data_IF_125225525051
#
_entry.id   IF_125225525051
#
_cell.length_a   1.000
_cell.length_b   1.000
_cell.length_c   1.000
_cell.angle_alpha   90.00
_cell.angle_beta   90.00
_cell.angle_gamma   90.00
#
_symmetry.space_group_name_H-M   'P 1'
#
loop_
_entity.id
_entity.type
_entity.pdbx_description
1 polymer ?
#
# COMPACT_ATOMS: atom_id res chain seq x y z
N UNK A 1 12.15 -22.52 6.73
CA UNK A 1 12.42 -23.18 7.62
C UNK A 1 12.60 -23.04 9.41
N UNK A 2 13.19 -21.75 9.76
CA UNK A 2 13.54 -20.76 10.82
C UNK A 2 11.93 -20.28 11.03
N UNK A 3 11.26 -19.49 9.89
CA UNK A 3 10.31 -18.92 10.40
C UNK A 3 8.52 -19.91 10.63
N UNK A 4 8.51 -20.99 9.89
CA UNK A 4 8.34 -21.81 10.62
C UNK A 4 7.89 -22.42 11.89
N UNK A 5 9.33 -22.30 12.80
CA UNK A 5 9.51 -22.79 13.69
C UNK A 5 8.85 -21.49 14.57
N UNK A 6 9.38 -20.00 14.59
CA UNK A 6 9.08 -18.72 15.24
C UNK A 6 7.33 -18.68 14.93
N UNK A 7 7.10 -18.72 13.80
CA UNK A 7 5.64 -18.74 13.87
C UNK A 7 4.79 -20.04 14.49
N UNK A 8 5.26 -21.41 14.70
CA UNK A 8 4.54 -22.52 15.53
C UNK A 8 4.74 -21.89 17.16
N UNK A 9 6.02 -21.25 17.14
CA UNK A 9 6.07 -20.85 18.95
C UNK A 9 5.51 -19.69 19.40
N UNK A 10 4.76 -18.91 18.47
CA UNK A 10 4.17 -17.81 18.46
C UNK A 10 2.56 -18.32 18.92
N UNK A 11 2.57 -19.28 17.97
CA UNK A 11 1.18 -20.19 18.36
C UNK A 11 0.87 -21.25 19.43
N UNK A 12 2.22 -21.41 19.81
CA UNK A 12 1.96 -22.09 21.38
C UNK A 12 1.72 -21.22 22.26
N UNK A 13 1.92 -20.15 21.90
CA UNK A 13 1.57 -18.84 23.57
C UNK A 13 0.33 -18.83 24.05
N UNK A 14 -0.22 -18.67 24.97
CA UNK A 14 -1.28 -17.75 25.62
C UNK A 14 -1.57 -16.60 25.12
N UNK A 15 -2.65 -16.53 24.48
CA UNK A 15 -3.57 -15.65 23.71
C UNK A 15 -3.32 -14.45 24.57
N UNK A 16 -2.70 -13.09 23.86
CA UNK A 16 -2.40 -11.75 24.70
C UNK A 16 -2.84 -10.83 23.81
N UNK A 17 -3.36 -9.82 24.14
CA UNK A 17 -3.57 -9.08 23.31
C UNK A 17 -2.48 -7.68 23.03
N UNK A 18 -1.88 -7.97 24.60
CA UNK A 18 -0.88 -6.70 25.18
C UNK A 18 -0.05 -7.14 24.31
N UNK A 19 0.86 -8.53 23.80
CA UNK A 19 1.82 -8.89 23.51
C UNK A 19 2.27 -8.23 22.09
N UNK A 20 3.48 -8.11 21.73
CA UNK A 20 3.99 -7.94 20.52
C UNK A 20 5.10 -8.22 20.19
N UNK A 21 5.27 -9.52 19.07
CA UNK A 21 6.29 -10.28 18.84
C UNK A 21 6.47 -9.70 17.53
N UNK A 22 7.86 -9.08 17.30
CA UNK A 22 7.76 -8.09 15.40
C UNK A 22 8.54 -9.47 14.74
N UNK A 23 7.97 -9.80 13.85
CA UNK A 23 8.77 -10.77 12.91
C UNK A 23 8.87 -10.09 11.68
N UNK A 24 10.12 -9.29 11.46
CA UNK A 24 10.73 -8.31 9.85
C UNK A 24 11.68 -9.26 9.03
N UNK A 25 11.06 -9.08 7.84
CA UNK A 25 11.40 -9.95 6.92
C UNK A 25 11.84 -9.30 5.84
N UNK A 26 12.89 -9.15 5.61
CA UNK A 26 13.70 -8.22 4.63
C UNK A 26 13.63 -9.12 3.53
N UNK A 27 13.01 -9.03 2.23
CA UNK A 27 13.21 -9.57 1.01
C UNK A 27 12.32 -11.30 0.91
N UNK A 28 11.30 -11.44 1.35
CA UNK A 28 9.99 -12.18 1.20
C UNK A 28 10.38 -13.71 0.12
N UNK A 29 10.98 -13.40 -1.22
CA UNK A 29 10.96 -14.38 -2.15
C UNK A 29 12.32 -14.83 -1.98
N UNK A 30 13.52 -14.02 -1.26
CA UNK A 30 14.96 -14.99 -0.92
C UNK A 30 15.05 -16.09 -0.39
N UNK A 31 13.34 -15.96 0.41
CA UNK A 31 12.87 -17.33 1.71
C UNK A 31 12.35 -18.09 0.66
N UNK A 32 12.31 -19.31 0.89
CA UNK A 32 11.40 -20.25 -0.12
C UNK A 32 10.44 -20.73 0.70
N UNK A 33 9.20 -20.46 -0.22
CA UNK A 33 7.57 -20.18 -0.30
C UNK A 33 7.21 -20.76 0.90
N UNK A 34 6.95 -20.15 1.88
CA UNK A 34 5.85 -20.72 2.62
C UNK A 34 4.17 -20.46 2.54
N UNK A 35 4.01 -21.99 2.38
CA UNK A 35 2.61 -22.08 1.28
C UNK A 35 1.33 -21.47 2.41
N UNK A 36 2.01 -21.56 4.12
CA UNK A 36 0.65 -21.62 4.72
C UNK A 36 0.86 -19.98 5.46
N UNK A 37 1.87 -19.28 4.75
CA UNK A 37 2.14 -17.61 5.65
C UNK A 37 0.73 -17.18 5.47
N UNK A 38 -0.45 -16.95 4.63
CA UNK A 38 -1.37 -16.19 4.84
C UNK A 38 -1.94 -16.49 6.21
N UNK A 39 -2.44 -17.54 5.92
CA UNK A 39 -3.21 -18.61 7.01
C UNK A 39 -2.88 -17.98 8.76
N UNK A 40 -1.39 -18.56 8.75
CA UNK A 40 -0.37 -18.20 9.37
C UNK A 40 -0.69 -17.08 10.38
N UNK A 41 -0.48 -15.70 9.34
CA UNK A 41 -0.42 -14.49 9.79
C UNK A 41 -1.41 -13.64 10.21
N UNK A 42 -2.65 -14.39 9.96
CA UNK A 42 -3.79 -14.30 10.44
C UNK A 42 -4.25 -14.33 11.88
N UNK A 43 -4.08 -15.61 12.25
CA UNK A 43 -3.64 -16.67 13.58
C UNK A 43 -2.62 -15.76 14.16
N UNK A 44 -1.58 -15.89 13.93
CA UNK A 44 -0.51 -15.47 15.00
C UNK A 44 -1.13 -14.27 15.78
N UNK A 45 -1.71 -13.23 14.85
CA UNK A 45 -2.33 -12.30 15.38
C UNK A 45 -3.28 -11.97 16.71
N UNK A 46 -3.68 -13.14 17.10
CA UNK A 46 -4.12 -13.48 18.40
C UNK A 46 -3.16 -13.64 19.71
N UNK A 47 -2.04 -13.80 19.41
CA UNK A 47 -0.98 -14.13 20.16
C UNK A 47 -0.10 -13.48 20.60
N UNK A 48 -0.58 -11.79 20.16
CA UNK A 48 0.79 -10.47 19.64
C UNK A 48 1.32 -10.77 18.63
N UNK A 49 1.93 -11.66 17.57
CA UNK A 49 2.44 -12.07 16.54
C UNK A 49 2.57 -10.93 15.71
N UNK A 50 3.45 -9.71 15.06
CA UNK A 50 3.01 -8.74 13.84
C UNK A 50 4.09 -9.44 12.94
N UNK A 51 3.97 -8.77 11.88
CA UNK A 51 4.94 -9.42 10.66
C UNK A 51 4.90 -8.24 10.02
N UNK A 52 6.14 -7.73 9.81
CA UNK A 52 6.54 -6.81 8.90
C UNK A 52 6.98 -7.34 7.83
N UNK A 53 6.79 -7.36 6.11
CA UNK A 53 7.58 -7.40 5.20
C UNK A 53 7.76 -6.89 4.54
N UNK A 54 9.16 -6.70 3.65
CA UNK A 54 9.35 -6.00 2.65
C UNK A 54 9.26 -7.01 1.68
N UNK A 55 8.65 -6.47 0.19
CA UNK A 55 8.64 -6.65 -0.98
C UNK A 55 9.34 -5.87 -2.04
N UNK A 56 10.12 -6.02 -3.11
CA UNK A 56 10.47 -5.42 -3.66
C UNK A 56 9.31 -4.91 -5.20
N UNK A 57 8.51 -5.65 -5.25
CA UNK A 57 7.06 -5.53 -6.21
C UNK A 57 6.74 -6.84 -5.99
N UNK A 58 5.48 -6.15 -6.47
CA UNK A 58 4.02 -6.95 -6.06
C UNK A 58 3.94 -8.56 -7.53
N UNK A 59 4.64 -7.88 -8.95
CA UNK A 59 5.18 -8.86 -9.76
C UNK A 59 6.03 -9.90 -9.16
N UNK A 60 6.60 -10.20 -8.19
CA UNK A 60 7.40 -10.76 -7.49
C UNK A 60 6.73 -11.81 -6.82
N UNK A 61 5.71 -11.19 -5.71
CA UNK A 61 4.78 -11.63 -4.93
C UNK A 61 3.90 -12.50 -6.13
N UNK A 62 3.19 -12.11 -6.48
CA UNK A 62 2.23 -13.05 -7.66
C UNK A 62 3.04 -13.97 -8.61
N UNK A 63 4.15 -13.87 -8.82
CA UNK A 63 5.59 -15.19 -9.23
C UNK A 63 5.53 -15.96 -8.14
N UNK A 64 5.96 -16.00 -6.90
CA UNK A 64 6.53 -16.46 -5.89
C UNK A 64 4.75 -17.30 -5.01
N UNK A 65 3.79 -16.68 -4.99
CA UNK A 65 2.69 -17.50 -4.73
C UNK A 65 1.64 -17.58 -5.37
N UNK A 66 1.39 -17.10 -6.68
CA UNK A 66 0.80 -17.18 -7.73
C UNK A 66 -0.17 -15.85 -7.12
N UNK A 67 -1.30 -15.92 -8.09
CA UNK A 67 -2.79 -14.90 -7.83
C UNK A 67 -3.31 -14.27 -6.83
N UNK A 68 -3.88 -15.40 -6.59
CA UNK A 68 -4.80 -15.60 -5.23
C UNK A 68 -4.02 -15.20 -3.74
N UNK A 69 -3.23 -16.39 -3.65
CA UNK A 69 -2.49 -16.17 -2.51
C UNK A 69 -1.76 -14.59 -2.13
N UNK A 70 -1.06 -13.67 -3.33
CA UNK A 70 -0.14 -12.99 -3.43
C UNK A 70 -1.43 -11.83 -2.98
N UNK A 71 -2.89 -12.07 -3.75
CA UNK A 71 -3.45 -10.95 -2.94
C UNK A 71 -4.55 -11.19 -1.84
N UNK A 72 -4.65 -12.35 -0.94
CA UNK A 72 -5.15 -12.65 0.14
C UNK A 72 -3.72 -12.24 1.00
N UNK A 73 -2.45 -12.07 0.67
CA UNK A 73 -1.41 -11.92 1.60
C UNK A 73 -1.49 -10.31 1.68
N UNK A 74 -1.42 -9.92 0.19
CA UNK A 74 -1.83 -8.39 -0.07
C UNK A 74 -2.67 -7.50 1.32
N UNK A 75 -4.11 -8.00 0.82
CA UNK A 75 -5.26 -7.83 1.83
C UNK A 75 -5.31 -7.71 3.30
N UNK A 76 -4.24 -8.84 3.82
CA UNK A 76 -3.74 -9.15 5.06
C UNK A 76 -3.12 -7.90 5.76
N UNK A 77 -2.37 -7.58 5.03
CA UNK A 77 -1.44 -6.23 5.22
C UNK A 77 -2.17 -4.97 5.44
N UNK A 78 -2.65 -4.85 6.33
CA UNK A 78 -3.36 -3.67 6.79
C UNK A 78 -2.56 -2.12 6.48
N UNK A 79 -1.71 -2.26 7.03
CA UNK A 79 -0.37 -1.17 7.11
C UNK A 79 0.55 -1.24 6.19
N UNK A 80 0.57 -0.22 5.02
CA UNK A 80 1.17 -0.56 3.83
C UNK A 80 2.34 0.76 3.80
N UNK A 81 3.49 0.73 3.20
CA UNK A 81 4.49 1.33 3.13
C UNK A 81 4.73 1.59 1.80
N UNK A 82 4.64 2.46 0.78
CA UNK A 82 4.66 2.40 -0.79
C UNK A 82 5.91 3.43 -0.70
N UNK A 83 6.94 3.14 -1.21
CA UNK A 83 8.38 3.37 -1.45
C UNK A 83 8.53 4.19 -3.16
N UNK A 84 9.46 4.21 -3.95
CA UNK A 84 9.31 4.75 -5.23
C UNK A 84 9.11 3.50 -5.76
N UNK A 85 8.22 3.28 -6.97
CA UNK A 85 7.62 2.20 -7.38
C UNK A 85 8.46 2.23 -9.10
N UNK A 86 8.93 1.33 -9.32
CA UNK A 86 10.26 0.96 -10.16
C UNK A 86 9.54 0.27 -11.54
N UNK A 87 8.61 -0.01 -11.60
CA UNK A 87 7.33 -0.38 -12.97
C UNK A 87 6.14 0.74 -12.53
N UNK A 88 5.20 0.95 -14.18
CA UNK A 88 4.62 1.81 -13.84
C UNK A 88 3.35 0.74 -13.88
N UNK A 89 3.24 -0.79 -13.74
CA UNK A 89 1.85 -1.51 -13.06
C UNK A 89 2.45 -1.47 -11.14
N UNK A 90 3.32 -1.47 -11.15
CA UNK A 90 3.56 -1.10 -9.02
C UNK A 90 2.82 -0.01 -9.13
N UNK A 91 2.96 0.99 -9.74
CA UNK A 91 2.62 2.73 -10.08
C UNK A 91 1.28 2.81 -9.92
N UNK A 92 0.21 1.90 -10.68
CA UNK A 92 -0.81 1.67 -10.64
C UNK A 92 -1.47 1.18 -9.85
N UNK A 93 -0.61 -0.10 -9.09
CA UNK A 93 -1.17 -0.56 -7.90
C UNK A 93 -1.55 0.28 -6.80
N UNK A 94 -0.29 1.10 -6.29
CA UNK A 94 0.08 2.27 -5.31
C UNK A 94 -0.95 3.23 -5.02
N UNK A 95 -1.13 3.65 -6.61
CA UNK A 95 -2.02 4.80 -6.97
C UNK A 95 -3.21 4.09 -6.68
N UNK A 96 -3.66 2.84 -7.17
CA UNK A 96 -5.05 3.02 -6.97
C UNK A 96 -5.42 2.08 -5.26
N UNK A 97 -3.98 1.67 -4.57
CA UNK A 97 -4.23 1.43 -3.02
C UNK A 97 -4.25 2.73 -1.88
N UNK A 98 -3.79 3.83 -2.57
CA UNK A 98 -3.32 5.12 -1.58
C UNK A 98 -4.79 5.84 -1.95
N UNK A 99 -5.66 5.63 -3.07
CA UNK A 99 -7.30 6.22 -3.02
C UNK A 99 -6.73 7.19 -4.17
N UNK A 100 -8.17 7.91 -4.43
CA UNK A 100 -8.15 9.06 -5.58
C UNK A 100 -8.15 10.22 -4.29
N UNK A 101 -7.58 11.30 -4.91
CA UNK A 101 -7.88 12.50 -4.08
C UNK A 101 -8.76 13.83 -4.80
N UNK A 102 -9.92 14.17 -5.35
CA UNK A 102 -10.30 15.36 -4.89
C UNK A 102 -9.66 16.88 -4.85
N UNK A 103 -9.04 17.60 -5.59
CA UNK A 103 -8.76 18.38 -6.02
C UNK A 103 -9.52 19.69 -6.76
N UNK A 104 -9.82 20.78 -5.52
CA UNK A 104 -10.25 21.59 -6.28
C UNK A 104 -9.52 23.00 -6.50
N UNK A 105 -9.64 22.93 -7.76
CA UNK A 105 -8.62 24.07 -8.83
C UNK A 105 -9.66 25.30 -8.66
N UNK A 106 -9.49 26.84 -8.22
CA UNK A 106 -9.32 27.92 -8.25
C UNK A 106 -8.69 28.05 -9.69
N UNK A 107 -9.16 28.23 -10.53
CA UNK A 107 -8.99 28.88 -11.92
C UNK A 107 -9.09 30.07 -12.12
N UNK A 108 -8.53 31.33 -12.36
CA UNK A 108 -8.58 32.68 -12.68
C UNK A 108 -8.44 32.71 -13.87
N UNK A 109 -9.29 33.07 -14.74
CA UNK A 109 -9.25 33.64 -16.25
C UNK A 109 -9.14 34.67 -16.21
N UNK A 110 -8.12 35.58 -16.47
CA UNK A 110 -7.54 37.11 -16.52
C UNK A 110 -8.08 37.60 -18.16
N UNK A 111 -9.14 37.68 -18.85
CA UNK A 111 -9.30 38.36 -20.04
C UNK A 111 -8.74 39.65 -20.52
N UNK A 112 -7.85 39.78 -20.52
CA UNK A 112 -7.26 40.77 -21.66
C UNK A 112 -7.72 42.01 -22.82
N UNK A 113 -8.59 42.78 -22.44
CA UNK A 113 -9.91 43.50 -23.24
C UNK A 113 -9.13 44.45 -23.78
N UNK A 114 -8.94 45.06 -24.90
CA UNK A 114 -8.06 45.83 -25.71
C UNK A 114 -8.53 47.26 -25.38
N UNK A 115 -9.03 47.51 -24.48
CA UNK A 115 -9.90 48.95 -23.68
C UNK A 115 -9.73 49.52 -22.23
N UNK A 116 -9.62 50.19 -21.97
CA UNK A 116 -9.00 50.41 -20.74
C UNK A 116 -10.06 50.59 -19.40
N UNK A 117 -11.45 50.24 -19.79
CA UNK A 117 -12.47 50.51 -18.46
C UNK A 117 -12.54 48.91 -18.70
N UNK A 118 -12.31 48.38 -17.85
CA UNK A 118 -13.20 46.94 -17.31
C UNK A 118 -11.98 45.98 -17.75
N UNK A 119 -11.00 45.25 -16.99
CA UNK A 119 -10.82 43.92 -16.82
C UNK A 119 -11.48 43.53 -16.45
N UNK A 120 -12.02 42.43 -16.67
CA UNK A 120 -12.78 41.54 -16.21
C UNK A 120 -12.23 39.89 -15.55
N UNK A 121 -11.94 40.01 -14.35
CA UNK A 121 -11.55 38.33 -13.45
C UNK A 121 -12.63 37.36 -13.38
N UNK A 122 -12.41 36.69 -14.29
CA UNK A 122 -13.80 35.85 -14.27
C UNK A 122 -12.99 34.56 -13.21
N UNK A 123 -13.48 34.11 -11.96
CA UNK A 123 -12.86 32.98 -11.29
C UNK A 123 -14.27 31.98 -11.49
N UNK A 124 -13.52 31.03 -12.44
CA UNK A 124 -14.38 29.12 -12.56
C UNK A 124 -13.60 28.31 -11.36
N UNK A 125 -14.46 28.10 -10.93
CA UNK A 125 -13.75 26.35 -9.78
C UNK A 125 -13.95 25.39 -10.89
N UNK A 126 -12.85 24.56 -10.72
CA UNK A 126 -12.61 23.44 -11.33
C UNK A 126 -12.44 22.25 -10.25
N UNK A 127 -13.46 21.22 -10.03
CA UNK A 127 -13.14 20.23 -9.33
C UNK A 127 -12.43 19.25 -10.05
N UNK A 128 -11.35 18.73 -9.96
CA UNK A 128 -10.29 17.59 -10.52
C UNK A 128 -9.76 16.33 -9.86
N UNK A 129 -10.42 15.57 -10.06
CA UNK A 129 -10.24 14.15 -9.37
C UNK A 129 -8.90 13.66 -9.94
N UNK A 130 -7.35 13.50 -8.57
CA UNK A 130 -6.14 13.11 -9.32
C UNK A 130 -5.57 11.87 -8.26
N UNK A 131 -5.10 11.04 -8.82
CA UNK A 131 -4.83 9.68 -8.54
C UNK A 131 -4.10 10.16 -7.24
N UNK A 132 -4.20 9.61 -5.89
CA UNK A 132 -3.29 9.70 -4.62
C UNK A 132 -1.57 8.92 -4.85
N UNK A 133 -0.65 10.01 -4.29
CA UNK A 133 0.59 9.43 -4.80
C UNK A 133 1.79 9.71 -6.09
N UNK A 134 0.77 10.79 -6.69
CA UNK A 134 1.40 11.29 -8.08
C UNK A 134 2.33 12.74 -7.67
N UNK A 135 2.99 12.70 -6.58
CA UNK A 135 3.65 13.94 -7.27
C UNK A 135 3.96 14.43 -8.46
N UNK A 136 3.78 15.22 -8.77
CA UNK A 136 4.79 16.37 -9.93
C UNK A 136 5.63 16.61 -9.65
#
# INVERSE_FOLDING_TARGET
MWLAIVSNAILGLEADEDRRIWVLMDEMPSLHKLPELGSITAEVRKFGGCYLIGIQSYAQLLKTYGKNAADEMFDLLNTRFFFRAPSAQMAQISSKDLGEQEVDISKENVSYGANTLGDGVSLGHQTVTRPGGLAE
#
